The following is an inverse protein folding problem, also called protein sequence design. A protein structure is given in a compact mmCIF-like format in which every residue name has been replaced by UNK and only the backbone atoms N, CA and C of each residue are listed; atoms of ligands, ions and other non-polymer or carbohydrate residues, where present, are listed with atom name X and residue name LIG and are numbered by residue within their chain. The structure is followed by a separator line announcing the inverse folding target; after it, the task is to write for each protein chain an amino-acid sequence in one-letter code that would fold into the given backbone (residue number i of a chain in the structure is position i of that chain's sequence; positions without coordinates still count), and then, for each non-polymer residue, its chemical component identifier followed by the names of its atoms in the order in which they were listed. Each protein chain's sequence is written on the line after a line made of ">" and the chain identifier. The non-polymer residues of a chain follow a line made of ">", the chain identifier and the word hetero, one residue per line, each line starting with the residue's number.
data_IF_607117686032
#
_entry.id   IF_607117686032
#
_cell.length_a   1.000
_cell.length_b   1.000
_cell.length_c   1.000
_cell.angle_alpha   90.00
_cell.angle_beta   90.00
_cell.angle_gamma   90.00
#
_symmetry.space_group_name_H-M   'P 1'
#
loop_
_entity.id
_entity.type
_entity.pdbx_description
1 polymer ?
#
# COMPACT_ATOMS: atom_id res chain seq x y z
N UNK A 1 -12.49 19.08 -1.64
CA UNK A 1 -11.52 18.59 -2.99
C UNK A 1 -11.28 17.23 -2.79
N UNK A 2 -11.14 16.91 -4.01
CA UNK A 2 -10.89 15.13 -4.05
C UNK A 2 -9.46 15.16 -4.11
N UNK A 3 -9.27 13.98 -3.52
CA UNK A 3 -7.43 13.72 -3.27
C UNK A 3 -6.88 12.44 -2.79
N UNK A 4 -5.76 12.01 -3.38
CA UNK A 4 -4.93 10.48 -2.92
C UNK A 4 -5.39 10.31 -1.41
N UNK A 5 -5.99 9.16 -1.21
CA UNK A 5 -5.78 8.69 0.22
C UNK A 5 -4.96 7.16 0.07
N UNK A 6 -3.51 7.42 0.15
CA UNK A 6 -2.42 6.27 0.25
C UNK A 6 -2.59 5.60 1.73
N UNK A 7 -2.24 4.25 1.56
CA UNK A 7 -2.74 3.58 2.53
C UNK A 7 -1.51 2.81 2.69
N UNK A 8 -0.72 2.96 3.68
CA UNK A 8 1.07 2.46 4.14
C UNK A 8 0.87 1.86 5.05
N UNK A 9 1.71 0.63 5.51
CA UNK A 9 2.22 -0.11 6.64
C UNK A 9 2.51 -1.50 5.83
N UNK A 10 2.99 -1.91 7.92
CA UNK A 10 3.98 -3.04 7.28
C UNK A 10 2.74 -4.54 6.79
N UNK A 11 3.68 -5.49 6.38
CA UNK A 11 2.36 -6.66 6.12
C UNK A 11 1.65 -7.01 7.38
N UNK A 12 0.30 -7.45 6.89
CA UNK A 12 -0.03 -7.68 8.31
C UNK A 12 -0.88 -6.66 8.63
N UNK A 13 -0.64 -5.26 8.71
CA UNK A 13 -1.12 -4.07 9.51
C UNK A 13 -2.45 -3.76 9.61
N UNK A 14 -3.28 -4.65 8.27
CA UNK A 14 -5.07 -4.05 8.21
C UNK A 14 -5.26 -3.07 7.09
N UNK A 15 -4.46 -2.31 6.28
CA UNK A 15 -3.91 -1.87 5.25
C UNK A 15 -5.49 -1.94 4.17
N UNK A 16 -5.59 -3.45 3.49
CA UNK A 16 -6.93 -3.69 2.53
C UNK A 16 -7.78 -3.81 2.97
N UNK A 17 -8.00 -4.20 4.33
CA UNK A 17 -9.79 -3.79 5.11
C UNK A 17 -9.79 -2.41 5.43
N UNK A 18 -8.68 -1.50 6.06
CA UNK A 18 -9.39 -0.18 6.17
C UNK A 18 -9.70 0.50 4.58
N UNK A 19 -8.44 0.64 3.91
CA UNK A 19 -8.64 1.02 2.49
C UNK A 19 -10.01 0.70 1.50
N UNK A 20 -10.17 -0.38 2.20
CA UNK A 20 -11.91 -0.61 1.82
C UNK A 20 -13.45 -0.14 2.32
N UNK A 21 -12.92 0.05 3.76
CA UNK A 21 -14.18 1.05 4.75
C UNK A 21 -13.68 2.10 4.48
N UNK A 22 -13.11 2.73 4.01
CA UNK A 22 -12.61 4.69 3.48
C UNK A 22 -13.24 4.25 2.41
N UNK A 23 -12.94 4.03 1.48
CA UNK A 23 -13.66 4.32 -0.45
C UNK A 23 -14.81 3.86 0.35
N UNK A 24 -15.79 3.06 0.81
CA UNK A 24 -16.88 2.71 1.39
C UNK A 24 -17.72 4.08 1.75
N UNK A 25 -17.17 4.18 2.74
CA UNK A 25 -17.63 5.07 3.56
C UNK A 25 -17.57 6.85 2.51
N UNK A 26 -16.46 6.81 1.66
CA UNK A 26 -15.78 7.94 1.30
C UNK A 26 -16.71 8.43 -0.01
N UNK A 27 -16.91 7.16 -0.73
CA UNK A 27 -17.90 6.67 -2.22
C UNK A 27 -16.66 6.96 -3.11
N UNK A 28 -15.44 6.32 -3.08
CA UNK A 28 -14.28 6.75 -3.64
C UNK A 28 -13.84 5.25 -4.31
N UNK A 29 -13.15 5.54 -5.39
CA UNK A 29 -12.17 4.01 -6.45
C UNK A 29 -11.32 3.66 -5.15
N UNK A 30 -11.08 2.60 -5.13
CA UNK A 30 -9.67 1.88 -4.23
C UNK A 30 -8.83 0.59 -4.78
N UNK A 31 -7.72 1.09 -5.48
CA UNK A 31 -6.90 0.56 -6.41
C UNK A 31 -5.80 -0.33 -5.40
N UNK A 32 -5.71 -1.43 -5.33
CA UNK A 32 -4.35 -2.44 -4.38
C UNK A 32 -3.27 -3.15 -5.35
N UNK A 33 -2.10 -2.17 -5.40
CA UNK A 33 -1.51 -2.52 -5.98
C UNK A 33 -1.07 -4.18 -6.33
N UNK A 34 -1.29 -4.94 -5.14
CA UNK A 34 -1.24 -6.33 -5.24
C UNK A 34 -1.74 -6.98 -6.09
N UNK A 35 -3.52 -6.56 -6.09
CA UNK A 35 -4.21 -7.29 -6.50
C UNK A 35 -3.96 -7.36 -8.10
N UNK A 36 -3.59 -6.11 -8.53
CA UNK A 36 -2.85 -6.28 -9.95
C UNK A 36 -1.55 -6.63 -10.01
N UNK A 37 -1.12 -6.61 -9.70
CA UNK A 37 0.69 -7.62 -10.24
C UNK A 37 0.64 -8.80 -9.96
N UNK A 38 -0.22 -9.48 -9.18
CA UNK A 38 -0.32 -10.54 -8.87
C UNK A 38 -1.64 -11.78 -10.40
N UNK A 39 -2.57 -10.57 -10.28
CA UNK A 39 -3.27 -10.77 -11.73
C UNK A 39 -2.38 -10.81 -13.00
N UNK A 40 -1.31 -9.29 -13.04
CA UNK A 40 -0.90 -9.55 -14.58
C UNK A 40 0.54 -10.08 -14.64
N UNK A 41 1.02 -10.37 -13.32
CA UNK A 41 2.49 -10.98 -13.66
C UNK A 41 2.63 -11.82 -12.80
N UNK A 42 2.42 -12.35 -11.86
CA UNK A 42 2.65 -13.76 -10.97
C UNK A 42 2.43 -14.38 -12.43
N UNK A 43 2.23 -14.89 -12.97
CA UNK A 43 1.76 -15.92 -13.87
C UNK A 43 3.23 -15.75 -14.73
N UNK A 44 3.79 -14.59 -14.97
CA UNK A 44 5.15 -14.72 -15.61
C UNK A 44 5.75 -14.77 -15.19
N UNK A 45 6.14 -14.96 -13.49
CA UNK A 45 7.13 -15.10 -12.50
C UNK A 45 8.09 -15.82 -13.06
N UNK A 46 9.83 -15.79 -12.96
CA UNK A 46 10.57 -16.65 -13.13
C UNK A 46 10.69 -17.49 -12.35
N UNK A 47 11.59 -18.62 -12.53
CA UNK A 47 12.17 -19.50 -11.36
C UNK A 47 12.83 -18.99 -11.03
N UNK A 48 14.03 -18.02 -10.88
CA UNK A 48 15.50 -17.50 -10.24
C UNK A 48 15.22 -16.00 -10.80
N UNK A 49 16.07 -15.52 -9.80
CA UNK A 49 15.95 -13.80 -10.01
C UNK A 49 15.06 -12.79 -10.25
N UNK A 50 14.11 -13.45 -9.13
CA UNK A 50 13.07 -12.58 -9.64
C UNK A 50 12.56 -11.23 -8.71
N UNK A 51 13.67 -11.01 -8.00
CA UNK A 51 13.56 -9.31 -7.37
C UNK A 51 14.06 -8.10 -8.15
N UNK A 52 14.75 -8.42 -9.38
CA UNK A 52 14.46 -7.05 -10.55
C UNK A 52 13.72 -7.26 -11.00
N UNK A 53 13.22 -8.37 -11.71
CA UNK A 53 11.85 -8.95 -12.17
C UNK A 53 10.38 -8.28 -11.71
N UNK A 54 10.48 -8.45 -10.54
CA UNK A 54 9.67 -7.25 -9.47
C UNK A 54 9.42 -6.51 -9.41
N UNK A 55 10.63 -5.47 -8.84
CA UNK A 55 11.15 -4.22 -8.85
C UNK A 55 10.44 -3.33 -10.25
N UNK A 56 11.32 -3.78 -11.47
CA UNK A 56 10.94 -3.30 -12.37
C UNK A 56 9.34 -3.27 -12.98
N UNK A 57 8.64 -4.50 -12.41
CA UNK A 57 6.99 -4.00 -12.99
C UNK A 57 5.73 -3.74 -11.75
N UNK A 58 6.95 -3.50 -10.45
CA UNK A 58 6.15 -2.60 -9.53
C UNK A 58 6.29 -1.04 -9.69
N UNK A 59 7.35 -1.04 -10.11
CA UNK A 59 7.73 0.47 -10.46
C UNK A 59 6.58 1.16 -11.63
N UNK A 60 6.53 0.42 -13.11
CA UNK A 60 5.68 0.24 -13.88
C UNK A 60 4.07 0.28 -13.69
N UNK A 61 4.04 -0.45 -12.80
CA UNK A 61 2.56 -0.68 -12.36
C UNK A 61 2.39 0.59 -11.22
N UNK A 62 2.65 0.81 -10.42
CA UNK A 62 2.98 2.13 -9.79
C UNK A 62 3.03 3.51 -10.49
N UNK A 63 3.36 3.97 -11.72
CA UNK A 63 3.51 4.86 -12.62
C UNK A 63 1.94 4.63 -13.48
N UNK A 64 1.75 3.37 -13.73
CA UNK A 64 0.05 3.70 -14.38
C UNK A 64 -0.73 3.61 -13.68
N UNK A 65 -0.68 2.98 -12.45
CA UNK A 65 -1.85 3.37 -11.02
C UNK A 65 -2.30 4.82 -10.51
N UNK A 66 -0.68 6.05 -10.79
CA UNK A 66 -0.66 7.34 -10.71
C UNK A 66 -1.42 8.01 -11.78
N UNK A 67 -0.84 7.79 -12.95
CA UNK A 67 -1.32 8.03 -14.19
C UNK A 67 -3.02 7.67 -14.24
N UNK A 68 -3.74 6.87 -14.21
CA UNK A 68 -4.79 6.84 -14.03
C UNK A 68 -5.92 7.57 -12.78
N UNK A 69 -4.87 7.40 -11.40
CA UNK A 69 -5.35 7.89 -10.13
C UNK A 69 -5.80 9.49 -10.53
N UNK A 70 -4.94 10.50 -11.39
CA UNK A 70 -4.85 11.59 -11.81
C UNK A 70 -6.20 11.72 -12.25
N UNK A 71 -6.37 10.89 -13.27
CA UNK A 71 -7.82 10.89 -14.30
C UNK A 71 -8.84 10.69 -13.57
N UNK A 72 -9.13 9.70 -12.49
CA UNK A 72 -10.13 9.75 -11.41
C UNK A 72 -10.64 10.81 -10.65
N UNK A 73 -9.12 11.55 -9.94
CA UNK A 73 -9.19 12.73 -9.21
C UNK A 73 -10.27 14.17 -9.66
N UNK A 74 -10.18 13.93 -10.95
CA UNK A 74 -11.21 14.96 -11.58
C UNK A 74 -12.75 14.75 -11.20
N UNK A 75 -13.19 13.42 -10.80
CA UNK A 75 -14.71 13.26 -10.55
C UNK A 75 -14.09 13.16 -8.52
N UNK A 76 -13.67 12.16 -8.23
CA UNK A 76 -14.08 11.83 -6.46
C UNK A 76 -12.50 11.57 -6.51
N UNK A 77 -12.35 11.50 -5.07
CA UNK A 77 -11.05 10.94 -3.94
C UNK A 77 -10.92 9.17 -4.38
N UNK A 78 -9.87 8.93 -4.27
CA UNK A 78 -9.07 7.81 -4.35
C UNK A 78 -8.31 6.98 -3.72
N UNK A 79 -8.53 5.80 -3.11
CA UNK A 79 -7.63 5.25 -2.43
C UNK A 79 -6.70 3.98 -3.04
N UNK A 80 -5.77 4.57 -2.97
CA UNK A 80 -4.13 3.89 -3.61
C UNK A 80 -3.56 2.99 -1.98
N UNK A 81 -3.15 1.50 -2.34
CA UNK A 81 -2.27 0.73 -1.85
C UNK A 81 -1.52 0.63 -2.63
N UNK A 82 0.20 1.38 -2.78
CA UNK A 82 0.87 0.90 -3.53
C UNK A 82 2.15 0.49 -2.81
N UNK A 83 2.27 0.40 -1.52
CA UNK A 83 3.58 -0.53 -1.42
C UNK A 83 5.00 0.38 -0.80
N UNK A 84 4.55 1.60 -0.51
CA UNK A 84 5.48 2.16 -0.19
C UNK A 84 5.96 2.23 1.27
N UNK A 85 6.83 1.01 1.31
CA UNK A 85 7.43 0.37 2.36
C UNK A 85 8.71 1.28 3.00
N UNK A 86 9.40 2.00 1.93
CA UNK A 86 10.90 2.97 1.92
C UNK A 86 10.60 3.96 2.48
N UNK A 87 11.08 4.69 3.12
CA UNK A 87 11.34 6.17 2.95
C UNK A 87 11.75 6.89 1.63
N UNK A 88 13.17 6.37 1.02
CA UNK A 88 13.36 7.04 0.17
C UNK A 88 12.50 7.32 -1.03
N UNK A 89 12.24 6.28 -1.71
CA UNK A 89 10.95 5.94 -3.05
C UNK A 89 9.92 6.96 -2.69
N UNK A 90 9.37 6.58 -1.26
CA UNK A 90 8.14 7.34 -0.41
C UNK A 90 8.10 8.71 -0.91
N UNK A 91 9.20 9.44 0.20
CA UNK A 91 9.60 10.51 -0.11
C UNK A 91 9.66 11.66 -1.40
N UNK A 92 10.74 10.59 -2.14
CA UNK A 92 10.38 11.21 -3.83
C UNK A 92 9.25 11.34 -4.71
N UNK A 93 8.27 9.96 -4.47
CA UNK A 93 6.77 10.13 -4.48
C UNK A 93 5.95 11.16 -4.00
N UNK A 94 5.76 11.28 -2.81
CA UNK A 94 5.30 12.39 -1.95
C UNK A 94 5.18 13.71 -2.97
N UNK A 95 6.97 14.16 -2.63
CA UNK A 95 7.25 15.22 -3.54
C UNK A 95 6.92 15.84 -4.40
N UNK A 96 6.95 14.83 -5.70
CA UNK A 96 6.16 14.84 -6.93
C UNK A 96 5.07 15.02 -6.95
N UNK A 97 4.07 14.25 -6.93
CA UNK A 97 2.88 15.05 -6.36
C UNK A 97 2.75 16.46 -5.61
N UNK A 98 3.24 16.76 -4.54
CA UNK A 98 3.40 17.69 -4.54
C UNK A 98 3.37 19.39 -5.16
N UNK A 99 4.74 18.69 -5.87
CA UNK A 99 5.20 19.66 -6.74
C UNK A 99 4.32 19.88 -7.99
N UNK A 100 3.41 18.52 -8.69
CA UNK A 100 2.18 18.56 -9.68
C UNK A 100 1.06 19.30 -8.97
N UNK A 101 1.05 19.94 -7.55
CA UNK A 101 -0.05 20.64 -6.89
C UNK A 101 -1.45 19.37 -6.82
N UNK A 102 -0.79 17.66 -7.20
CA UNK A 102 -2.35 17.12 -6.26
C UNK A 102 -2.17 16.58 -5.11
N UNK A 103 -3.61 16.64 -4.71
CA UNK A 103 -4.00 16.85 -2.98
C UNK A 103 -3.61 15.11 -2.97
N UNK A 104 -2.86 15.09 -1.58
CA UNK A 104 -2.55 13.81 -1.34
C UNK A 104 -2.70 13.59 0.65
N UNK A 105 -2.97 12.22 1.49
CA UNK A 105 -2.55 12.30 2.39
C UNK A 105 -2.50 10.79 2.84
N UNK A 106 -1.21 10.83 3.46
CA UNK A 106 -1.20 9.09 3.79
C UNK A 106 -1.79 8.15 5.09
N UNK A 107 -2.33 7.58 4.98
CA UNK A 107 -2.21 6.63 6.58
C UNK A 107 -1.65 5.54 6.36
N UNK A 108 -1.38 5.49 7.78
CA UNK A 108 -0.29 4.91 8.27
C UNK A 108 -1.52 3.68 8.84
N UNK A 109 -1.44 2.79 8.55
CA UNK A 109 -1.67 1.53 9.36
C UNK A 109 -0.33 0.78 9.96
N UNK A 110 -0.79 0.01 11.38
CA UNK A 110 0.35 -0.44 12.09
C UNK A 110 -0.40 -1.44 12.97
N UNK A 111 0.47 -2.86 13.84
CA UNK A 111 -0.08 -3.17 14.98
C UNK A 111 1.46 -4.12 14.93
N UNK A 112 1.34 -4.47 16.30
CA UNK A 112 2.51 -5.36 16.50
C UNK A 112 3.07 -6.51 15.81
N UNK A 113 3.48 -6.53 15.54
CA UNK A 113 4.91 -7.48 14.67
C UNK A 113 3.96 -9.12 14.75
N UNK A 114 3.66 -9.76 15.99
CA UNK A 114 3.14 -10.90 16.83
C UNK A 114 1.91 -10.84 15.65
N UNK A 115 0.71 -9.62 16.39
CA UNK A 115 -0.42 -9.41 15.78
C UNK A 115 -0.54 -9.37 14.23
N UNK A 116 0.45 -8.90 13.55
CA UNK A 116 0.93 -9.11 12.23
C UNK A 116 0.70 -10.62 11.76
N UNK A 117 1.88 -11.10 12.42
CA UNK A 117 2.15 -12.64 11.76
C UNK A 117 0.68 -13.20 11.70
N UNK A 118 0.05 -13.03 13.08
CA UNK A 118 -1.00 -14.11 13.32
C UNK A 118 -2.25 -13.94 12.23
N UNK A 119 -1.98 -12.54 11.87
CA UNK A 119 -3.39 -12.21 11.06
C UNK A 119 -3.03 -12.84 9.41
N UNK A 120 -1.52 -12.52 9.12
CA UNK A 120 -1.06 -13.51 7.74
C UNK A 120 -0.88 -14.91 7.84
N UNK A 121 -0.72 -15.35 8.76
CA UNK A 121 -1.40 -16.99 8.93
C UNK A 121 -2.59 -17.70 9.06
N UNK A 122 -3.16 -16.64 9.80
CA UNK A 122 -5.12 -16.69 9.32
C UNK A 122 -5.63 -16.48 8.17
N UNK A 123 -5.14 -15.63 7.75
CA UNK A 123 -5.44 -14.85 6.18
C UNK A 123 -5.25 -15.98 4.69
N UNK A 124 -3.79 -16.73 5.32
CA UNK A 124 -3.51 -17.55 4.21
C UNK A 124 -4.51 -18.89 4.09
N UNK A 125 -4.70 -18.94 5.49
CA UNK A 125 -5.70 -20.19 5.60
C UNK A 125 -6.87 -20.26 5.37
N UNK A 126 -7.53 -19.13 5.65
CA UNK A 126 -8.72 -18.64 5.06
C UNK A 126 -9.32 -18.18 3.62
N UNK A 127 -7.99 -17.66 3.33
CA UNK A 127 -8.59 -16.84 2.10
C UNK A 127 -9.67 -16.08 2.05
N UNK A 128 -10.05 -15.49 2.67
CA UNK A 128 -11.12 -14.14 2.61
C UNK A 128 -11.08 -12.75 1.69
N UNK A 129 -11.88 -11.85 1.93
CA UNK A 129 -12.00 -11.18 0.51
C UNK A 129 -10.81 -10.06 0.11
N UNK A 130 -10.13 -10.12 1.31
CA UNK A 130 -8.34 -8.89 1.51
C UNK A 130 -7.43 -9.83 0.39
N UNK A 131 -7.60 -11.36 0.62
CA UNK A 131 -6.42 -12.32 -0.03
C UNK A 131 -6.31 -12.02 -1.25
N UNK A 132 -5.17 -11.81 -1.45
CA UNK A 132 -4.44 -11.87 -2.87
C UNK A 132 -3.40 -12.91 -3.43
N UNK A 133 -2.82 -13.35 -2.04
CA UNK A 133 -1.41 -14.22 -2.48
C UNK A 133 -1.22 -14.67 -0.89
N UNK A 134 -0.68 -16.12 -1.20
CA UNK A 134 -0.05 -16.38 0.38
C UNK A 134 0.80 -15.55 0.53
N UNK A 135 1.23 -15.41 1.74
CA UNK A 135 2.57 -14.86 2.53
C UNK A 135 3.33 -15.31 3.00
N UNK A 136 4.47 -16.36 2.81
CA UNK A 136 5.52 -17.70 3.79
C UNK A 136 5.84 -16.16 4.79
N UNK A 137 6.33 -17.50 5.58
CA UNK A 137 6.95 -16.95 7.11
C UNK A 137 8.13 -16.07 6.89
N UNK A 138 8.85 -16.53 6.04
CA UNK A 138 10.14 -15.98 5.52
C UNK A 138 9.79 -15.33 4.65
N UNK A 139 9.15 -14.48 3.61
CA UNK A 139 8.73 -13.57 3.28
C UNK A 139 7.96 -12.66 3.87
N UNK A 140 7.31 -12.93 5.12
CA UNK A 140 7.05 -11.87 6.30
C UNK A 140 8.17 -11.34 7.00
N UNK A 141 9.23 -12.07 7.34
CA UNK A 141 10.41 -11.59 7.99
C UNK A 141 10.95 -10.71 6.95
N UNK A 142 11.27 -11.19 5.77
CA UNK A 142 12.02 -9.81 4.67
C UNK A 142 10.90 -8.71 4.99
N UNK A 143 9.32 -8.94 4.01
CA UNK A 143 8.53 -7.33 4.17
C UNK A 143 8.48 -7.12 5.30
N UNK A 144 8.48 -7.61 6.48
CA UNK A 144 8.69 -6.53 8.08
C UNK A 144 9.69 -5.87 8.08
N UNK A 145 11.18 -6.73 7.73
CA UNK A 145 12.60 -5.88 7.89
C UNK A 145 12.67 -4.52 7.18
N UNK A 146 11.89 -4.36 5.77
CA UNK A 146 12.03 -3.87 5.05
C UNK A 146 11.54 -2.24 5.32
N UNK A 147 10.32 -2.65 6.14
CA UNK A 147 9.09 -1.42 6.11
C UNK A 147 9.81 -0.04 7.21
N UNK A 148 10.08 0.77 6.78
CA UNK A 148 10.21 2.14 7.23
C UNK A 148 9.18 2.98 7.56
N UNK A 149 9.20 3.24 8.69
CA UNK A 149 8.28 3.48 9.41
C UNK A 149 8.49 5.20 8.87
N UNK A 150 7.09 6.45 8.86
CA UNK A 150 7.48 7.40 8.62
C UNK A 150 8.08 8.01 9.68
N UNK A 151 9.25 9.17 9.19
CA UNK A 151 9.87 9.57 10.60
C UNK A 151 9.14 11.28 10.86
N UNK A 152 9.76 11.91 11.84
CA UNK A 152 9.25 13.56 12.08
C UNK A 152 9.18 14.64 10.88
N UNK A 153 9.83 13.92 10.18
CA UNK A 153 10.35 14.89 9.01
C UNK A 153 9.80 14.11 7.60
N UNK A 154 9.06 13.55 7.89
CA UNK A 154 8.31 13.21 6.93
C UNK A 154 6.88 13.43 7.03
N UNK A 155 6.27 13.45 8.46
CA UNK A 155 4.91 13.62 9.15
C UNK A 155 5.35 15.30 9.30
N UNK A 156 6.15 16.23 9.30
CA UNK A 156 6.20 17.51 9.00
C UNK A 156 5.95 18.14 7.40
N UNK A 157 6.49 17.28 6.50
CA UNK A 157 6.19 18.01 5.22
C UNK A 157 5.25 17.47 4.79
N UNK A 158 4.09 15.99 5.20
CA UNK A 158 3.03 16.02 4.64
C UNK A 158 1.99 15.34 5.22
N UNK A 159 0.81 15.41 5.65
CA UNK A 159 -0.14 14.86 5.84
C UNK A 159 -0.16 13.91 5.88
N UNK A 160 0.26 13.45 7.52
CA UNK A 160 -0.08 11.59 7.82
C UNK A 160 -0.77 11.63 8.85
N UNK A 161 -1.78 10.38 8.31
CA UNK A 161 -3.56 10.23 9.19
C UNK A 161 -2.90 8.88 10.01
N UNK A 162 -2.17 8.84 11.12
CA UNK A 162 -2.48 7.32 11.94
C UNK A 162 -3.98 7.01 12.32
N UNK A 163 -4.35 6.58 11.85
CA UNK A 163 -6.04 5.92 12.35
C UNK A 163 -5.71 5.32 13.69
N UNK A 164 -6.62 5.59 14.67
CA UNK A 164 -6.46 4.69 15.64
C UNK A 164 -7.01 3.50 15.33
N UNK A 165 -5.33 2.44 15.29
CA UNK A 165 -5.62 1.06 15.44
C UNK A 165 -6.42 0.73 16.43
N UNK A 166 -7.52 -0.31 16.38
CA UNK A 166 -8.05 -1.24 17.63
C UNK A 166 -7.07 -1.68 18.13
N UNK A 167 -6.44 -0.70 19.59
CA UNK A 167 -6.04 -1.18 20.65
C UNK A 167 -7.07 -2.31 21.38
N UNK A 168 -6.92 -3.61 20.71
CA UNK A 168 -7.88 -4.35 21.81
C UNK A 168 -6.89 -5.70 21.21
#
# INVERSE_FOLDING_TARGET
>A
MNQIHFIEGPVGAGKSTYAKALAKSGGFTHIALDEWFVRLYSPDRPAGNFVPWYVARKDRLIDLILSYARTVLATHSIALELGLIQQGPRLALLRQLQEEGVPFCVHVLDAPKSVRRERVQRRNTEQGETFSMVVPDDIFEIASSMWEEPDEFEQEEFEFIFPASAKR
#
